data_IF_463899567526
#
_entry.id   IF_463899567526
#
_cell.length_a   1.000
_cell.length_b   1.000
_cell.length_c   1.000
_cell.angle_alpha   90.00
_cell.angle_beta   90.00
_cell.angle_gamma   90.00
#
_symmetry.space_group_name_H-M   'P 1'
#
loop_
_entity.id
_entity.type
_entity.pdbx_description
1 polymer ?
#
# COMPACT_ATOMS: atom_id res chain seq x y z
N UNK A 1 1.29 22.54 -11.98
CA UNK A 1 2.38 21.68 -12.32
C UNK A 1 3.94 22.37 -12.14
N UNK A 2 4.91 21.98 -11.91
CA UNK A 2 6.03 22.46 -11.86
C UNK A 2 6.88 21.83 -13.27
N UNK A 3 7.89 22.24 -13.72
CA UNK A 3 8.92 21.62 -14.06
C UNK A 3 10.34 21.06 -13.27
N UNK A 4 10.65 20.07 -13.45
CA UNK A 4 11.92 19.88 -12.79
C UNK A 4 12.63 18.88 -12.98
N UNK A 5 13.57 19.23 -13.25
CA UNK A 5 15.09 18.29 -13.39
C UNK A 5 15.74 17.54 -12.47
N UNK A 6 15.07 16.15 -12.55
CA UNK A 6 15.60 15.73 -11.28
C UNK A 6 16.62 14.70 -11.97
N UNK A 7 17.73 14.37 -10.60
CA UNK A 7 18.93 13.12 -10.75
C UNK A 7 18.60 12.17 -11.48
N UNK A 8 19.43 11.81 -12.75
CA UNK A 8 18.95 10.02 -13.30
C UNK A 8 20.30 9.84 -13.82
N UNK A 9 21.26 9.92 -12.87
CA UNK A 9 22.08 8.82 -13.62
C UNK A 9 22.75 7.60 -13.92
N UNK A 10 22.93 7.10 -14.86
CA UNK A 10 22.71 5.79 -15.89
C UNK A 10 22.20 4.80 -14.51
N UNK A 11 22.29 4.73 -13.79
CA UNK A 11 21.73 3.41 -12.66
C UNK A 11 20.80 3.96 -11.91
N UNK A 12 19.90 4.90 -12.33
CA UNK A 12 18.89 5.49 -11.79
C UNK A 12 17.97 5.99 -12.55
N UNK A 13 16.69 5.09 -12.57
CA UNK A 13 15.35 6.06 -13.29
C UNK A 13 14.37 6.60 -12.33
N UNK A 14 14.46 8.32 -12.30
CA UNK A 14 13.61 8.88 -10.90
C UNK A 14 12.43 8.19 -11.49
N UNK A 15 11.29 8.03 -10.74
CA UNK A 15 10.03 7.81 -10.32
C UNK A 15 9.02 8.40 -9.25
N UNK A 16 8.38 8.28 -9.68
CA UNK A 16 7.70 9.22 -8.80
C UNK A 16 5.98 8.94 -8.10
N UNK A 17 6.00 8.34 -7.08
CA UNK A 17 4.46 8.13 -6.51
C UNK A 17 3.58 9.77 -6.70
N UNK A 18 2.64 9.12 -6.91
CA UNK A 18 1.02 10.34 -7.05
C UNK A 18 1.20 10.52 -6.00
N UNK A 19 0.67 11.78 -5.15
CA UNK A 19 0.04 11.72 -3.53
C UNK A 19 -1.45 11.69 -4.04
N UNK A 20 -1.76 10.52 -3.04
CA UNK A 20 -3.04 9.94 -3.37
C UNK A 20 -3.38 8.20 -3.75
N UNK A 21 -1.75 8.09 -3.96
CA UNK A 21 -1.32 6.90 -5.46
C UNK A 21 -1.44 5.86 -3.96
N UNK A 22 -2.03 4.82 -4.35
CA UNK A 22 -1.69 3.63 -3.53
C UNK A 22 -0.93 2.42 -4.36
N UNK A 23 -0.18 2.03 -4.39
CA UNK A 23 0.52 0.71 -5.03
C UNK A 23 1.16 -0.23 -4.16
N UNK A 24 0.62 -1.49 -4.53
CA UNK A 24 1.22 -3.02 -3.70
C UNK A 24 2.27 -3.62 -4.65
N UNK A 25 3.05 -3.85 -4.03
CA UNK A 25 4.68 -4.20 -4.35
C UNK A 25 4.71 -6.14 -3.43
N UNK A 26 5.42 -6.99 -4.13
CA UNK A 26 5.93 -7.97 -3.41
C UNK A 26 7.57 -8.51 -3.58
N UNK A 27 7.91 -9.37 -3.19
CA UNK A 27 9.53 -9.14 -2.96
C UNK A 27 9.89 -9.60 -4.53
N UNK A 28 10.88 -9.24 -5.03
CA UNK A 28 11.69 -9.87 -6.34
C UNK A 28 11.60 -11.48 -6.63
N UNK A 29 11.40 -11.95 -7.64
CA UNK A 29 11.19 -13.13 -7.95
C UNK A 29 11.96 -13.34 -9.35
N UNK A 30 12.31 -14.56 -9.79
CA UNK A 30 13.18 -14.61 -11.14
C UNK A 30 12.11 -14.93 -12.13
N UNK A 31 10.20 -15.47 -11.72
CA UNK A 31 9.08 -15.67 -12.35
C UNK A 31 8.14 -15.46 -11.92
N UNK A 32 6.79 -15.09 -12.30
CA UNK A 32 5.52 -15.06 -11.65
C UNK A 32 5.35 -16.20 -12.32
N UNK A 33 4.74 -17.17 -11.24
CA UNK A 33 3.92 -18.29 -11.86
C UNK A 33 2.07 -18.09 -10.96
N UNK A 34 2.21 -17.63 -10.15
CA UNK A 34 0.77 -16.89 -9.65
C UNK A 34 0.58 -15.61 -9.49
N UNK A 35 -0.31 -14.70 -9.04
CA UNK A 35 -0.85 -13.45 -8.77
C UNK A 35 -1.38 -13.29 -7.47
N UNK A 36 -1.09 -14.82 -6.86
CA UNK A 36 -1.58 -14.06 -5.36
C UNK A 36 -0.88 -14.19 -4.13
N UNK A 37 0.34 -13.14 -3.91
CA UNK A 37 1.49 -13.02 -3.12
C UNK A 37 1.73 -13.43 -1.71
N UNK A 38 2.71 -14.11 -1.23
CA UNK A 38 2.98 -14.57 -0.07
C UNK A 38 3.33 -13.36 1.02
N UNK A 39 4.14 -11.78 0.16
CA UNK A 39 4.61 -10.97 0.22
C UNK A 39 3.94 -10.28 -0.03
N UNK A 40 3.16 -9.08 0.83
CA UNK A 40 2.50 -7.79 0.04
C UNK A 40 2.70 -6.86 0.74
N UNK A 41 3.26 -5.93 -0.05
CA UNK A 41 3.76 -4.31 0.60
C UNK A 41 2.90 -3.30 -0.17
N UNK A 42 2.14 -2.58 0.81
CA UNK A 42 1.24 -0.97 0.45
C UNK A 42 2.61 -0.09 0.67
N UNK A 43 2.34 0.68 -0.84
CA UNK A 43 2.95 1.82 -0.91
C UNK A 43 2.14 2.83 -0.89
N UNK A 44 1.36 3.86 0.05
CA UNK A 44 0.88 4.94 -0.03
C UNK A 44 1.09 6.12 0.50
N UNK A 45 0.81 7.23 -0.27
CA UNK A 45 1.49 8.88 -0.95
C UNK A 45 0.08 9.45 0.31
N UNK A 46 -0.09 9.81 1.93
CA UNK A 46 -1.02 10.78 1.94
C UNK A 46 -1.24 11.51 1.08
N UNK A 47 -2.83 11.99 1.04
CA UNK A 47 -3.17 13.13 0.33
C UNK A 47 -5.29 13.18 0.75
N UNK A 48 -5.58 14.31 0.65
CA UNK A 48 -6.71 14.58 0.65
C UNK A 48 -7.79 13.05 0.40
N UNK A 49 -7.37 12.75 -0.88
CA UNK A 49 -7.96 11.59 -0.90
C UNK A 49 -7.00 10.26 -1.43
N UNK A 50 -6.89 9.29 -1.07
CA UNK A 50 -6.37 8.08 -1.32
C UNK A 50 -7.16 6.81 -2.18
N UNK A 51 -6.37 6.35 -3.31
CA UNK A 51 -6.77 5.53 -3.81
C UNK A 51 -6.09 4.38 -4.77
N UNK A 52 -5.88 2.88 -4.61
CA UNK A 52 -5.27 1.83 -4.71
C UNK A 52 -6.10 0.46 -5.01
N UNK A 53 -5.89 -0.18 -6.16
CA UNK A 53 -6.50 -1.48 -6.78
C UNK A 53 -5.68 -2.45 -6.43
N UNK A 54 -5.61 -3.64 -6.42
CA UNK A 54 -4.93 -4.94 -6.45
C UNK A 54 -5.59 -6.08 -7.22
N UNK A 55 -5.62 -6.68 -8.11
CA UNK A 55 -6.19 -7.92 -8.53
C UNK A 55 -4.86 -8.99 -8.25
N UNK A 56 -5.98 -10.27 -7.81
CA UNK A 56 -4.88 -11.57 -7.25
C UNK A 56 -5.81 -12.49 -8.35
N UNK A 57 -5.01 -13.20 -8.71
CA UNK A 57 -5.53 -14.60 -9.22
C UNK A 57 -4.92 -16.00 -9.00
N UNK A 58 -4.90 -16.93 -9.87
CA UNK A 58 -3.99 -17.81 -10.00
C UNK A 58 -3.06 -17.68 -11.32
N UNK A 59 -2.51 -16.95 -11.67
CA UNK A 59 -1.99 -16.61 -12.82
C UNK A 59 -2.04 -17.06 -14.32
N UNK A 60 -3.10 -18.04 -14.22
CA UNK A 60 -3.06 -18.66 -15.41
C UNK A 60 -4.94 -19.12 -15.19
N UNK A 61 -5.68 -19.00 -16.53
CA UNK A 61 -7.36 -19.54 -16.50
C UNK A 61 -7.88 -19.28 -15.67
N UNK A 62 -9.16 -19.41 -15.64
CA UNK A 62 -10.37 -18.98 -15.58
C UNK A 62 -10.82 -19.21 -13.71
N UNK A 63 -9.89 -19.08 -12.81
CA UNK A 63 -9.79 -19.82 -12.02
C UNK A 63 -10.40 -18.47 -10.86
N UNK A 64 -10.94 -18.88 -9.59
CA UNK A 64 -11.12 -17.59 -8.46
C UNK A 64 -10.03 -16.99 -8.26
N UNK A 65 -10.54 -15.37 -8.13
CA UNK A 65 -9.96 -14.14 -7.92
C UNK A 65 -10.28 -13.62 -7.08
N UNK A 66 -9.66 -12.05 -6.73
CA UNK A 66 -9.91 -11.59 -5.28
C UNK A 66 -9.36 -9.95 -6.01
N UNK A 67 -10.43 -9.23 -5.95
CA UNK A 67 -10.33 -7.72 -6.05
C UNK A 67 -10.09 -6.84 -4.65
N UNK A 68 -9.17 -6.31 -4.36
CA UNK A 68 -8.53 -5.41 -3.23
C UNK A 68 -8.70 -4.09 -3.79
N UNK A 69 -9.67 -3.41 -3.12
CA UNK A 69 -9.99 -1.69 -3.03
C UNK A 69 -9.39 -0.95 -2.04
N UNK A 70 -8.07 -0.45 -1.66
CA UNK A 70 -8.20 0.65 -0.72
C UNK A 70 -8.79 2.18 -1.10
N UNK A 71 -8.99 2.84 0.22
CA UNK A 71 -9.70 4.12 -0.28
C UNK A 71 -9.43 4.95 1.39
N UNK A 72 -9.15 6.14 1.18
CA UNK A 72 -9.38 6.92 2.35
C UNK A 72 -8.53 8.32 2.22
N UNK A 73 -8.36 8.48 2.86
CA UNK A 73 -7.44 9.97 2.73
C UNK A 73 -6.92 10.63 4.38
N UNK A 74 -6.29 11.81 3.83
CA UNK A 74 -5.90 12.69 5.19
C UNK A 74 -6.88 13.97 5.22
N UNK A 75 -7.18 14.02 6.43
CA UNK A 75 -7.89 15.27 7.21
C UNK A 75 -8.06 15.65 8.17
N UNK A 76 -7.56 16.97 8.38
CA UNK A 76 -7.27 17.94 9.48
C UNK A 76 -6.01 16.61 9.86
N UNK A 77 -4.93 16.41 9.61
CA UNK A 77 -3.90 15.77 9.79
C UNK A 77 -4.44 14.28 10.25
N UNK A 78 -5.17 14.05 10.22
CA UNK A 78 -6.24 12.48 10.47
C UNK A 78 -6.11 11.86 9.13
N UNK A 79 -4.82 10.51 9.00
CA UNK A 79 -5.12 9.44 7.88
C UNK A 79 -6.39 8.34 8.36
N UNK A 80 -6.93 7.99 6.98
CA UNK A 80 -7.82 7.06 7.46
C UNK A 80 -8.04 6.18 6.31
N UNK A 81 -7.56 4.81 6.16
CA UNK A 81 -7.48 4.00 5.17
C UNK A 81 -8.82 2.79 5.58
N UNK A 82 -9.20 2.56 4.43
CA UNK A 82 -10.14 1.52 4.65
C UNK A 82 -9.66 0.40 3.36
N UNK A 83 -10.04 -0.91 3.66
CA UNK A 83 -9.96 -1.69 2.60
C UNK A 83 -11.48 -2.73 2.34
N UNK A 84 -11.15 -3.18 1.39
CA UNK A 84 -12.67 -3.47 0.65
C UNK A 84 -12.28 -4.76 -0.25
N UNK A 85 -12.86 -5.60 -0.27
CA UNK A 85 -12.22 -7.00 -0.87
C UNK A 85 -13.97 -7.59 -1.58
N UNK A 86 -13.53 -7.85 -2.88
CA UNK A 86 -14.53 -9.23 -3.63
C UNK A 86 -14.17 -10.08 -4.14
N UNK A 87 -14.89 -11.16 -4.47
CA UNK A 87 -14.27 -12.58 -4.82
C UNK A 87 -13.99 -13.37 -3.93
N UNK A 88 -13.57 -14.51 -4.45
CA UNK A 88 -13.38 -16.16 -3.47
C UNK A 88 -12.34 -16.11 -3.54
N UNK A 89 -11.02 -16.16 -4.24
CA UNK A 89 -9.53 -16.55 -3.85
C UNK A 89 -9.73 -16.27 -2.25
N UNK A 90 -8.95 -17.06 -1.56
CA UNK A 90 -8.07 -16.82 -0.62
C UNK A 90 -6.74 -15.99 -0.77
N UNK A 91 -6.64 -15.54 0.37
CA UNK A 91 -5.02 -15.30 1.05
C UNK A 91 -4.22 -16.07 1.03
N UNK A 92 -3.06 -16.44 0.30
CA UNK A 92 -1.88 -17.08 0.78
C UNK A 92 -1.19 -16.61 2.01
N UNK A 93 -1.28 -15.21 1.97
CA UNK A 93 -0.79 -14.45 3.40
C UNK A 93 -1.04 -14.21 4.81
N UNK A 94 -0.44 -14.47 5.56
CA UNK A 94 -1.58 -13.93 7.33
C UNK A 94 -1.28 -12.28 7.71
N UNK A 95 -0.24 -11.58 6.87
CA UNK A 95 0.20 -10.31 6.85
C UNK A 95 0.77 -9.80 6.26
N UNK A 96 0.49 -8.41 5.93
CA UNK A 96 1.43 -7.54 5.14
C UNK A 96 1.77 -6.03 5.84
N UNK A 97 2.59 -5.60 4.94
CA UNK A 97 2.98 -4.20 5.62
C UNK A 97 2.11 -3.07 4.84
N UNK A 98 2.40 -2.07 5.25
CA UNK A 98 1.63 -0.63 4.73
C UNK A 98 2.77 0.78 4.79
N UNK A 99 3.30 0.46 4.50
CA UNK A 99 3.82 1.79 3.89
C UNK A 99 3.40 3.73 3.54
N UNK A 100 3.39 4.91 4.49
CA UNK A 100 2.61 5.44 4.44
C UNK A 100 3.75 6.76 3.83
N UNK A 101 3.27 7.70 2.73
CA UNK A 101 4.80 8.75 2.85
C UNK A 101 3.50 9.83 3.13
N UNK A 102 4.52 10.83 3.31
CA UNK A 102 3.99 12.41 3.44
C UNK A 102 3.02 12.68 4.60
N UNK A 103 3.24 12.53 5.44
CA UNK A 103 2.96 12.43 6.93
C UNK A 103 3.68 13.62 7.35
N UNK A 104 3.19 14.21 8.70
CA UNK A 104 3.82 15.58 8.87
C UNK A 104 4.60 14.97 10.46
N UNK A 105 3.52 13.88 10.80
CA UNK A 105 4.12 13.57 12.33
C UNK A 105 2.95 12.20 12.98
N UNK A 106 3.06 11.90 13.58
CA UNK A 106 2.23 9.70 13.87
C UNK A 106 2.38 10.17 14.90
N UNK A 107 1.32 10.39 16.08
CA UNK A 107 1.10 10.32 18.01
C UNK A 107 0.29 8.81 18.23
N UNK A 108 -0.31 8.24 17.40
CA UNK A 108 -1.02 7.13 16.98
C UNK A 108 -1.56 6.79 16.42
N UNK A 109 -1.45 5.09 16.16
CA UNK A 109 -2.28 4.24 14.95
C UNK A 109 -2.93 3.14 16.16
N UNK A 110 -3.83 3.32 14.88
CA UNK A 110 -4.78 1.87 15.38
C UNK A 110 -5.15 1.30 13.87
N UNK A 111 -5.54 0.11 14.13
CA UNK A 111 -5.86 -0.97 13.51
C UNK A 111 -4.44 -1.94 12.98
N UNK A 112 -2.96 -1.13 13.12
CA UNK A 112 -1.70 -2.12 13.10
C UNK A 112 -1.82 -2.89 14.40
N UNK A 113 -0.68 -3.81 13.99
CA UNK A 113 -0.33 -4.68 14.76
C UNK A 113 1.39 -4.31 15.76
N UNK A 114 1.89 -3.45 14.89
CA UNK A 114 2.97 -3.18 14.86
C UNK A 114 3.06 -1.38 13.77
N UNK A 115 4.43 -0.77 14.75
CA UNK A 115 4.53 0.30 13.81
C UNK A 115 5.53 0.98 13.73
N UNK A 116 6.63 1.75 12.92
CA UNK A 116 7.98 2.68 13.13
C UNK A 116 7.47 3.68 12.09
N UNK A 117 7.84 4.99 12.75
CA UNK A 117 8.09 6.25 12.13
C UNK A 117 9.35 6.92 11.81
N UNK A 118 9.55 6.94 11.11
CA UNK A 118 11.18 6.86 10.29
C UNK A 118 11.45 7.77 9.55
N UNK A 119 12.26 8.70 9.11
CA UNK A 119 12.59 9.48 8.25
C UNK A 119 11.39 9.55 6.63
N UNK A 120 10.40 10.30 7.47
CA UNK A 120 9.05 10.62 7.22
C UNK A 120 8.00 9.42 6.46
N UNK A 121 8.40 8.26 6.62
CA UNK A 121 7.90 7.42 6.22
C UNK A 121 7.27 6.17 7.49
N UNK A 122 6.36 6.22 7.95
CA UNK A 122 5.41 5.56 8.51
C UNK A 122 5.03 3.87 8.14
N UNK A 123 5.62 2.99 9.00
CA UNK A 123 5.72 1.37 8.19
C UNK A 123 4.95 0.93 9.52
N UNK A 124 3.54 -0.01 8.86
CA UNK A 124 2.49 -0.60 9.59
C UNK A 124 2.80 -1.97 9.50
N UNK A 125 3.46 -2.77 10.38
CA UNK A 125 2.55 -3.69 10.39
C UNK A 125 1.19 -4.40 10.28
N UNK A 126 0.44 -4.80 9.82
CA UNK A 126 -0.99 -5.40 9.95
C UNK A 126 -1.50 -6.88 9.50
N UNK A 127 -2.74 -7.20 10.01
CA UNK A 127 -2.70 -8.65 9.73
C UNK A 127 -4.08 -9.03 8.43
N UNK A 128 -3.21 -9.67 7.57
CA UNK A 128 -3.83 -9.61 5.87
C UNK A 128 -5.35 -9.89 5.84
N UNK A 129 -6.71 -9.37 6.76
CA UNK A 129 -7.79 -9.60 7.02
C UNK A 129 -8.07 -8.07 7.28
N UNK A 130 -7.17 -7.31 7.52
CA UNK A 130 -7.11 -5.76 8.12
C UNK A 130 -8.34 -4.86 7.42
N UNK A 131 -9.32 -4.33 7.72
CA UNK A 131 -10.29 -3.79 7.05
C UNK A 131 -10.30 -1.59 7.50
N UNK A 132 -9.35 -1.50 8.24
CA UNK A 132 -9.26 0.00 8.46
C UNK A 132 -7.99 0.17 9.04
N UNK A 133 -7.07 1.11 8.79
CA UNK A 133 -6.20 1.66 9.52
C UNK A 133 -6.50 3.40 9.81
N UNK A 134 -6.44 4.36 11.06
CA UNK A 134 -6.04 5.90 11.25
C UNK A 134 -5.08 5.79 12.68
N UNK A 135 -4.66 7.28 11.47
CA UNK A 135 -3.13 7.69 12.02
C UNK A 135 -3.82 8.75 12.74
N UNK A 136 -2.99 9.69 13.59
CA UNK A 136 -3.15 10.88 14.21
C UNK A 136 -1.62 11.23 14.84
N UNK A 137 -1.40 12.80 14.28
CA UNK A 137 -0.78 13.27 14.53
C UNK A 137 -0.10 13.75 15.81
#
# INVERSE_FOLDING_TARGET
>A
GQYVIADGPLDTVPVWLRAGGAVALTQPAMHTTDANWKHLEWHVHAAPEIHGRLYEDAGDGYGASRLTVLRGGLVDGVLRLERNETGALARTRSEETVRVYGLGSVRQVAGARAHRFEEGVLELQVGADWTRLMVEP
#
